data_IF_724274713389
#
_entry.id   IF_724274713389
#
_cell.length_a   1.000
_cell.length_b   1.000
_cell.length_c   1.000
_cell.angle_alpha   90.00
_cell.angle_beta   90.00
_cell.angle_gamma   90.00
#
_symmetry.space_group_name_H-M   'P 1'
#
loop_
_entity.id
_entity.type
_entity.pdbx_description
1 polymer ?
#
# COMPACT_ATOMS: atom_id res chain seq x y z
N UNK A 1 -13.48 -0.72 1.24
CA UNK A 1 -13.27 -2.56 1.34
C UNK A 1 -11.70 -2.43 1.94
N UNK A 2 -11.43 -3.31 2.37
CA UNK A 2 -10.50 -3.76 3.23
C UNK A 2 -9.42 -4.19 2.18
N UNK A 3 -8.09 -4.23 3.08
CA UNK A 3 -6.75 -5.00 2.13
C UNK A 3 -7.09 -5.99 1.97
N UNK A 4 -7.67 -7.02 2.79
CA UNK A 4 -8.00 -8.58 2.65
C UNK A 4 -8.65 -8.85 1.57
N UNK A 5 -9.87 -7.82 1.50
CA UNK A 5 -10.58 -8.33 0.36
C UNK A 5 -10.40 -8.16 -1.09
N UNK A 6 -9.12 -6.74 -1.84
CA UNK A 6 -8.76 -6.67 -2.65
C UNK A 6 -7.69 -7.70 -3.30
N UNK A 7 -6.80 -8.05 -2.04
CA UNK A 7 -5.48 -9.10 -2.01
C UNK A 7 -6.44 -10.14 -2.68
N UNK A 8 -7.45 -10.50 -2.00
CA UNK A 8 -8.49 -11.93 -2.53
C UNK A 8 -8.63 -11.87 -3.61
N UNK A 9 -8.94 -10.60 -4.36
CA UNK A 9 -9.44 -10.08 -5.95
C UNK A 9 -8.56 -10.29 -7.19
N UNK A 10 -7.15 -10.06 -7.07
CA UNK A 10 -5.96 -9.52 -7.33
C UNK A 10 -4.87 -10.51 -7.28
N UNK A 11 -4.46 -10.58 -8.68
CA UNK A 11 -3.49 -11.83 -9.10
C UNK A 11 -2.08 -11.48 -8.94
N UNK A 12 -1.32 -12.22 -8.01
CA UNK A 12 -0.08 -11.81 -7.43
C UNK A 12 1.28 -11.24 -8.97
N UNK A 13 1.00 -11.71 -9.75
CA UNK A 13 1.52 -11.62 -11.18
C UNK A 13 1.29 -9.88 -11.53
N UNK A 14 -0.10 -9.10 -11.87
CA UNK A 14 -0.39 -8.40 -11.30
C UNK A 14 0.22 -7.30 -10.48
N UNK A 15 0.38 -7.63 -9.29
CA UNK A 15 1.15 -6.76 -8.01
C UNK A 15 2.50 -6.40 -8.72
N UNK A 16 3.28 -7.45 -8.56
CA UNK A 16 4.21 -7.81 -9.20
C UNK A 16 5.07 -6.48 -10.26
N UNK A 17 3.68 -6.43 -11.29
CA UNK A 17 4.09 -5.57 -12.68
C UNK A 17 4.13 -4.57 -11.59
N UNK A 18 3.50 -3.97 -10.87
CA UNK A 18 2.99 -2.72 -10.37
C UNK A 18 4.41 -2.16 -9.78
N UNK A 19 4.74 -3.58 -8.40
CA UNK A 19 6.07 -3.42 -8.15
C UNK A 19 6.87 -3.25 -8.70
N UNK A 20 7.09 -3.55 -9.91
CA UNK A 20 8.53 -3.38 -10.81
C UNK A 20 8.48 -2.14 -11.63
N UNK A 21 7.21 -1.41 -12.33
CA UNK A 21 6.71 -0.37 -12.40
C UNK A 21 7.38 0.96 -11.74
N UNK A 22 6.82 0.74 -10.20
CA UNK A 22 7.50 2.30 -9.50
C UNK A 22 8.52 1.87 -8.56
N UNK A 23 9.14 0.59 -8.37
CA UNK A 23 10.17 0.50 -7.25
C UNK A 23 11.36 -0.79 -7.95
N UNK A 24 11.12 -0.69 -9.01
CA UNK A 24 12.26 -2.04 -9.60
C UNK A 24 12.61 -3.28 -9.49
N UNK A 25 13.36 -4.00 -9.84
CA UNK A 25 13.15 -5.40 -9.92
C UNK A 25 13.71 -6.05 -8.60
N UNK A 26 14.27 -4.90 -7.32
CA UNK A 26 15.17 -5.60 -6.53
C UNK A 26 13.50 -6.58 -5.58
N UNK A 27 14.11 -7.91 -5.19
CA UNK A 27 13.50 -8.51 -4.15
C UNK A 27 11.72 -8.81 -4.58
N UNK A 28 11.72 -8.91 -6.15
CA UNK A 28 10.74 -9.77 -6.30
C UNK A 28 10.10 -10.64 -5.99
N UNK A 29 10.84 -11.61 -5.85
CA UNK A 29 10.93 -12.81 -5.21
C UNK A 29 10.08 -12.76 -3.85
N UNK A 30 10.75 -12.31 -2.88
CA UNK A 30 9.60 -11.85 -1.70
C UNK A 30 9.18 -11.32 -1.48
N UNK A 31 8.41 -10.27 -2.73
CA UNK A 31 7.43 -9.97 -2.64
C UNK A 31 5.94 -10.88 -3.30
N UNK A 32 6.80 -11.43 -3.79
CA UNK A 32 5.60 -12.76 -4.25
C UNK A 32 4.90 -13.66 -3.28
N UNK A 33 6.46 -14.30 -2.52
CA UNK A 33 6.28 -14.74 -1.54
C UNK A 33 5.34 -14.17 -0.41
N UNK A 34 5.45 -12.80 0.04
CA UNK A 34 4.42 -11.51 0.72
C UNK A 34 3.22 -12.04 0.72
N UNK A 35 3.26 -11.74 -0.77
CA UNK A 35 1.39 -11.79 -0.91
C UNK A 35 0.97 -12.95 -0.79
N UNK A 36 1.55 -14.07 -1.19
CA UNK A 36 0.93 -15.68 -0.96
C UNK A 36 0.90 -15.78 0.73
N UNK A 37 1.60 -15.30 1.59
CA UNK A 37 1.70 -15.49 2.71
C UNK A 37 0.74 -14.36 3.87
N UNK A 38 0.43 -13.29 3.13
CA UNK A 38 -0.82 -12.38 3.21
C UNK A 38 -2.33 -13.20 3.17
N UNK A 39 -1.86 -13.85 2.10
CA UNK A 39 -3.14 -14.61 1.21
C UNK A 39 -3.57 -15.75 2.30
N UNK A 40 -3.20 -16.44 2.73
CA UNK A 40 -3.25 -17.36 3.54
C UNK A 40 -3.15 -17.09 5.15
N UNK A 41 -2.92 -16.06 5.39
CA UNK A 41 -2.79 -15.02 7.12
C UNK A 41 -4.32 -14.63 7.19
N UNK A 42 -4.61 -14.91 8.70
CA UNK A 42 -5.88 -14.80 9.38
C UNK A 42 -5.90 -13.56 9.71
N UNK A 43 -7.01 -12.58 9.18
CA UNK A 43 -7.09 -10.62 9.33
C UNK A 43 -6.97 -11.09 10.79
N UNK A 44 -6.40 -9.84 11.66
CA UNK A 44 -6.61 -10.19 12.99
C UNK A 44 -7.36 -8.58 13.72
N UNK A 45 -8.16 -7.93 14.72
CA UNK A 45 -8.60 -6.91 14.95
C UNK A 45 -8.14 -6.90 16.35
N UNK A 46 -7.68 -5.53 16.53
CA UNK A 46 -6.33 -5.33 17.45
C UNK A 46 -7.68 -3.74 18.19
N UNK A 47 -8.62 -4.01 17.63
CA UNK A 47 -9.27 -2.85 17.92
C UNK A 47 -9.81 -1.39 17.54
N UNK A 48 -8.37 -0.65 16.73
CA UNK A 48 -7.94 0.11 15.80
C UNK A 48 -8.71 0.14 14.44
N UNK A 49 -9.61 1.00 14.07
CA UNK A 49 -9.67 0.97 12.87
C UNK A 49 -8.96 2.55 11.99
N UNK A 50 -7.79 1.81 11.00
CA UNK A 50 -7.40 2.41 10.22
C UNK A 50 -8.08 2.66 8.68
N UNK A 51 -7.26 3.35 8.14
CA UNK A 51 -7.58 3.69 7.10
C UNK A 51 -6.61 4.06 5.82
N UNK A 52 -6.25 3.29 5.20
CA UNK A 52 -5.31 3.84 3.97
C UNK A 52 -5.80 4.53 3.05
N UNK A 53 -4.40 5.76 2.90
CA UNK A 53 -5.35 6.47 1.59
C UNK A 53 -3.50 6.59 0.84
N UNK A 54 -3.83 6.93 -0.40
CA UNK A 54 -2.67 6.96 -1.50
C UNK A 54 -2.27 8.27 -1.61
N UNK A 55 -1.17 9.07 -1.57
CA UNK A 55 -0.96 10.68 -1.76
C UNK A 55 0.29 10.30 -3.07
N UNK A 56 -0.03 11.10 -4.47
CA UNK A 56 0.45 11.15 -5.77
C UNK A 56 0.93 12.36 -4.91
N UNK A 57 2.39 12.26 -5.88
CA UNK A 57 3.46 13.69 -5.75
C UNK A 57 4.26 13.62 -6.50
N UNK A 58 4.57 15.04 -7.05
CA UNK A 58 6.07 15.11 -7.68
C UNK A 58 7.07 15.93 -6.92
N UNK A 59 7.99 15.62 -6.60
CA UNK A 59 9.59 16.47 -6.17
C UNK A 59 9.73 17.31 -7.06
N UNK A 60 10.37 18.36 -6.99
CA UNK A 60 10.99 19.12 -7.90
C UNK A 60 12.45 19.41 -7.04
N UNK A 61 13.19 19.72 -7.69
CA UNK A 61 14.56 19.95 -7.65
C UNK A 61 15.07 20.56 -6.47
N UNK A 62 13.99 21.71 -5.92
CA UNK A 62 13.63 22.59 -4.60
C UNK A 62 13.16 21.79 -3.64
N UNK A 63 13.24 20.59 -3.50
CA UNK A 63 12.08 20.07 -2.56
C UNK A 63 10.53 20.40 -2.57
N UNK A 64 10.04 21.42 -3.33
CA UNK A 64 9.11 21.75 -3.29
C UNK A 64 7.76 20.27 -3.92
N UNK A 65 7.06 19.58 -2.74
CA UNK A 65 5.89 18.73 -3.45
C UNK A 65 4.48 19.32 -3.47
N UNK A 66 4.33 18.66 -5.25
CA UNK A 66 3.37 19.22 -5.89
C UNK A 66 2.46 18.05 -4.98
N UNK A 67 0.98 17.63 -4.47
CA UNK A 67 0.65 17.18 -4.66
C UNK A 67 -0.53 16.94 -6.17
N UNK A 68 -0.76 15.70 -6.95
CA UNK A 68 -1.78 15.45 -7.54
C UNK A 68 -3.15 14.84 -7.40
N UNK A 69 -3.90 15.40 -8.21
CA UNK A 69 -5.55 15.17 -8.34
C UNK A 69 -5.69 14.36 -9.14
N UNK A 70 -5.29 14.37 -10.48
CA UNK A 70 -5.38 13.53 -11.97
C UNK A 70 -3.85 13.49 -11.94
N UNK A 71 -3.63 12.17 -12.64
CA UNK A 71 -2.48 11.37 -13.20
C UNK A 71 -2.88 10.20 -13.64
N UNK A 72 -1.69 9.53 -14.14
CA UNK A 72 -1.83 7.78 -14.57
C UNK A 72 -1.26 7.26 -13.66
N UNK A 73 -1.65 6.33 -12.81
CA UNK A 73 -1.05 5.64 -12.01
C UNK A 73 0.12 4.77 -12.68
N UNK A 74 0.30 4.82 -13.64
CA UNK A 74 1.48 3.94 -14.43
C UNK A 74 2.65 4.83 -15.11
N UNK A 75 2.75 6.23 -14.26
CA UNK A 75 3.36 6.99 -14.90
C UNK A 75 4.34 6.67 -14.02
N UNK A 76 5.54 6.60 -13.82
CA UNK A 76 7.46 6.09 -13.26
C UNK A 76 7.70 7.37 -13.15
N UNK A 77 7.11 8.35 -13.30
CA UNK A 77 7.62 9.64 -12.69
C UNK A 77 7.36 10.69 -11.80
N UNK A 78 5.85 9.52 -10.94
CA UNK A 78 5.67 10.24 -10.15
C UNK A 78 5.73 9.71 -8.64
N UNK A 79 5.97 10.11 -7.88
CA UNK A 79 5.87 9.46 -6.32
C UNK A 79 4.62 9.61 -5.77
N UNK A 80 4.95 8.34 -4.95
CA UNK A 80 3.56 7.76 -4.03
C UNK A 80 3.63 7.91 -2.53
N UNK A 81 3.24 7.96 -1.55
CA UNK A 81 3.27 8.10 -0.31
C UNK A 81 2.06 7.05 0.55
N UNK A 82 2.31 6.13 1.03
CA UNK A 82 1.15 5.59 1.77
C UNK A 82 1.18 5.40 3.21
N UNK A 83 0.01 6.25 3.67
CA UNK A 83 -0.31 6.52 4.83
C UNK A 83 -1.62 5.91 5.46
N UNK A 84 -1.83 5.45 6.97
CA UNK A 84 -3.52 5.74 7.29
C UNK A 84 -3.59 6.18 8.30
N UNK A 85 -4.84 6.62 8.06
CA UNK A 85 -5.63 7.56 8.96
C UNK A 85 -6.40 6.86 9.95
N UNK A 86 -6.67 7.28 11.64
CA UNK A 86 -7.45 6.58 12.20
C UNK A 86 -8.98 7.18 12.24
N UNK A 87 -10.17 6.26 11.96
CA UNK A 87 -11.53 6.81 11.50
C UNK A 87 -11.90 7.90 12.35
N UNK A 88 -11.66 7.84 13.91
CA UNK A 88 -12.22 8.42 14.85
C UNK A 88 -11.41 9.93 15.18
N UNK A 89 -10.28 9.75 15.25
CA UNK A 89 -9.40 11.00 15.69
C UNK A 89 -9.02 11.96 14.13
N UNK A 90 -8.94 10.98 13.07
CA UNK A 90 -8.21 11.37 11.60
C UNK A 90 -6.90 11.86 11.93
N UNK A 91 -6.01 11.07 13.07
CA UNK A 91 -4.81 11.33 12.80
C UNK A 91 -4.15 10.18 12.14
N UNK A 92 -3.03 10.94 11.66
CA UNK A 92 -2.20 10.27 10.52
C UNK A 92 -1.14 8.96 11.40
N UNK A 93 -0.89 8.12 10.41
CA UNK A 93 0.08 7.05 11.10
C UNK A 93 0.53 6.49 9.43
N UNK A 94 2.03 6.24 9.84
CA UNK A 94 2.60 5.56 8.81
C UNK A 94 2.44 3.88 9.33
N UNK A 95 2.25 2.98 7.87
CA UNK A 95 2.23 1.93 8.10
C UNK A 95 3.15 0.89 8.06
N UNK A 96 4.54 1.86 7.68
CA UNK A 96 5.86 0.89 7.75
C UNK A 96 6.28 -0.76 8.86
N UNK A 97 5.57 -0.32 9.82
CA UNK A 97 5.98 -1.20 11.25
C UNK A 97 4.28 -1.61 11.39
N UNK A 98 2.93 -1.73 10.66
CA UNK A 98 2.02 -2.36 11.18
C UNK A 98 2.48 -4.09 10.95
N UNK A 99 1.93 -4.21 12.14
CA UNK A 99 1.76 -5.63 12.24
C UNK A 99 0.51 -6.32 10.87
N UNK A 100 1.13 -7.83 9.65
CA UNK A 100 0.67 -8.22 9.15
C UNK A 100 -0.88 -8.39 8.91
N UNK A 101 -1.17 -9.76 9.98
CA UNK A 101 -2.44 -9.34 10.73
C UNK A 101 -3.34 -8.58 10.71
N UNK A 102 -2.60 -7.08 11.43
CA UNK A 102 -3.42 -5.94 11.65
C UNK A 102 -4.12 -5.07 10.46
N UNK A 103 -2.49 -4.84 9.39
CA UNK A 103 -2.81 -4.10 8.35
C UNK A 103 -3.88 -5.04 7.71
N UNK A 104 -3.95 -6.18 7.00
CA UNK A 104 -5.17 -6.95 6.10
C UNK A 104 -6.56 -6.37 6.99
N UNK A 105 -6.83 -6.18 7.38
CA UNK A 105 -7.86 -5.63 8.47
C UNK A 105 -8.08 -3.54 7.90
N UNK A 106 -7.35 -3.25 7.42
CA UNK A 106 -7.15 -2.00 7.13
C UNK A 106 -8.30 -1.59 6.06
N UNK A 107 -9.18 -0.77 6.62
CA UNK A 107 -10.24 0.31 5.18
C UNK A 107 -9.43 0.91 4.07
N UNK A 108 -9.85 0.82 3.13
CA UNK A 108 -8.83 1.96 2.02
C UNK A 108 -9.48 3.10 1.43
N UNK A 109 -9.47 4.00 1.70
CA UNK A 109 -10.16 5.27 1.18
C UNK A 109 -10.94 5.39 -0.18
N UNK A 110 -11.77 5.60 -0.31
CA UNK A 110 -12.64 6.27 -0.95
C UNK A 110 -11.97 6.54 -2.19
N UNK A 111 -11.67 7.79 -2.07
CA UNK A 111 -10.64 8.48 -3.15
C UNK A 111 -9.36 7.58 -3.88
N UNK A 112 -9.07 6.74 -2.76
CA UNK A 112 -7.88 6.16 -3.02
C UNK A 112 -8.25 4.51 -4.10
N UNK A 113 -10.08 3.74 -3.82
CA UNK A 113 -10.42 3.00 -4.59
C UNK A 113 -10.86 3.58 -6.02
N UNK A 114 -10.91 5.31 -6.06
CA UNK A 114 -11.08 5.44 -7.22
C UNK A 114 -10.21 6.04 -8.01
N UNK A 115 -9.12 6.14 -7.69
CA UNK A 115 -8.07 6.26 -8.19
C UNK A 115 -6.98 5.29 -8.93
N UNK A 116 -6.86 4.24 -8.15
CA UNK A 116 -6.04 3.24 -8.24
C UNK A 116 -6.91 1.92 -8.67
N UNK A 117 -6.15 1.14 -9.28
CA UNK A 117 -6.27 -0.03 -9.34
C UNK A 117 -6.25 -0.80 -7.82
N UNK A 118 -6.54 -2.08 -8.10
CA UNK A 118 -6.31 -2.85 -6.71
C UNK A 118 -4.77 -3.46 -6.88
N UNK A 119 -4.18 -4.30 -8.01
CA UNK A 119 -2.91 -4.24 -7.57
C UNK A 119 -1.61 -3.27 -7.74
N UNK A 120 -2.09 -1.62 -7.99
CA UNK A 120 -1.33 -0.55 -7.36
C UNK A 120 -1.33 -0.32 -6.17
N UNK A 121 -2.51 -0.16 -5.37
CA UNK A 121 -2.92 0.16 -4.27
C UNK A 121 -1.73 -0.90 -3.41
N UNK A 122 -2.22 -2.48 -3.91
CA UNK A 122 -1.48 -3.36 -3.42
C UNK A 122 0.15 -3.66 -3.20
N UNK A 123 0.90 -3.05 -4.84
CA UNK A 123 1.86 -2.79 -4.42
C UNK A 123 2.58 -1.58 -3.60
N UNK A 124 1.67 -0.89 -3.76
CA UNK A 124 2.48 0.54 -2.93
C UNK A 124 2.26 0.22 -1.25
N UNK A 125 1.47 0.06 -0.55
CA UNK A 125 1.23 -0.99 1.05
C UNK A 125 2.54 -2.04 0.88
N UNK A 126 2.90 -2.83 -0.10
CA UNK A 126 3.44 -3.93 0.22
C UNK A 126 4.97 -3.14 0.48
N UNK A 127 5.37 -2.61 -0.54
CA UNK A 127 6.48 -1.35 -0.33
C UNK A 127 6.72 -0.97 0.56
N UNK A 128 5.68 -0.34 1.22
CA UNK A 128 5.58 0.69 2.70
C UNK A 128 5.88 -0.36 3.59
N UNK A 129 5.08 -1.31 3.69
CA UNK A 129 5.02 -2.58 4.92
C UNK A 129 6.47 -3.03 5.30
N UNK A 130 7.27 -3.02 4.05
CA UNK A 130 8.39 -3.76 4.19
C UNK A 130 9.76 -2.93 3.78
N UNK A 131 9.49 -1.50 4.60
CA UNK A 131 10.22 -0.26 4.33
C UNK A 131 11.78 -0.87 4.96
N UNK A 132 11.53 -1.55 6.20
CA UNK A 132 12.51 -2.13 7.39
C UNK A 132 12.49 -3.55 6.99
N UNK A 133 12.17 -4.49 5.96
CA UNK A 133 12.23 -5.90 5.85
C UNK A 133 11.08 -6.77 5.79
N UNK A 134 11.08 -7.63 5.15
CA UNK A 134 10.02 -8.71 5.02
C UNK A 134 9.45 -9.60 6.01
N UNK A 135 10.05 -9.65 7.21
CA UNK A 135 9.40 -9.90 8.48
C UNK A 135 8.42 -9.77 8.88
N UNK A 136 7.38 -9.98 9.70
CA UNK A 136 6.59 -9.26 10.13
C UNK A 136 6.74 -8.74 11.53
N UNK A 137 5.95 -7.89 11.84
CA UNK A 137 6.73 -6.93 12.69
C UNK A 137 5.56 -7.20 13.53
N UNK A 138 5.91 -8.58 14.76
CA UNK A 138 5.42 -8.76 15.93
C UNK A 138 5.30 -8.40 17.18
#
# INVERSE_FOLDING_TARGET
MRIYEILKKTSPEDVISKIKLHYGNKYIDLYKDLFFDLLNMNPTYNGQKLCIFITAYIQNENDDIRKLEIFDENDSTIDFDVSAYELSSKTIYSIASSPYADFLNYTIDEETLRRYSFPTILAHCFYEITSYGFEDNV
#
